data_IF_024860976988
#
_entry.id   IF_024860976988
#
_cell.length_a   1.000
_cell.length_b   1.000
_cell.length_c   1.000
_cell.angle_alpha   90.00
_cell.angle_beta   90.00
_cell.angle_gamma   90.00
#
_symmetry.space_group_name_H-M   'P 1'
#
loop_
_entity.id
_entity.type
_entity.pdbx_description
1 polymer ?
#
# COMPACT_ATOMS: atom_id res chain seq x y z
N UNK A 1 -0.31 19.55 -39.57
CA UNK A 1 -0.17 18.59 -38.02
C UNK A 1 0.41 16.75 -38.64
N UNK A 2 1.05 17.07 -38.31
CA UNK A 2 1.02 15.69 -38.68
C UNK A 2 0.08 14.52 -37.95
N UNK A 3 -0.44 13.23 -38.86
CA UNK A 3 -1.34 12.45 -37.83
C UNK A 3 -0.22 11.70 -36.67
N UNK A 4 -0.82 11.35 -35.53
CA UNK A 4 -0.30 10.45 -34.90
C UNK A 4 -0.09 9.30 -35.42
N UNK A 5 1.45 8.38 -35.25
CA UNK A 5 1.43 7.08 -35.85
C UNK A 5 1.70 6.37 -34.58
N UNK A 6 1.45 4.93 -34.29
CA UNK A 6 1.65 4.10 -33.01
C UNK A 6 2.68 2.72 -34.29
N UNK A 7 3.48 2.32 -33.55
CA UNK A 7 4.07 0.86 -33.88
C UNK A 7 4.91 1.09 -33.14
N UNK A 8 4.84 -0.96 -33.30
CA UNK A 8 5.28 -1.78 -32.26
C UNK A 8 6.96 -2.21 -32.48
N UNK A 9 7.65 -2.04 -32.02
CA UNK A 9 9.03 -2.21 -32.67
C UNK A 9 10.27 -2.91 -31.43
N UNK A 10 10.91 -3.58 -31.85
CA UNK A 10 11.90 -4.27 -31.12
C UNK A 10 13.17 -3.60 -31.05
N UNK A 11 13.17 -2.95 -29.35
CA UNK A 11 14.17 -1.69 -29.09
C UNK A 11 15.02 -2.29 -28.99
N UNK A 12 16.54 -2.34 -29.28
CA UNK A 12 18.02 -2.53 -28.87
C UNK A 12 18.88 -1.70 -28.24
N UNK A 13 19.74 -1.90 -27.60
CA UNK A 13 20.79 -0.85 -26.25
C UNK A 13 20.77 -0.04 -27.35
N UNK A 14 21.57 -0.30 -28.78
CA UNK A 14 21.98 0.93 -29.95
C UNK A 14 21.14 2.20 -30.54
N UNK A 15 19.06 1.37 -30.26
CA UNK A 15 18.47 2.29 -30.82
C UNK A 15 17.69 2.80 -29.82
N UNK A 16 17.77 2.41 -28.58
CA UNK A 16 17.62 2.83 -27.18
C UNK A 16 18.74 4.00 -27.07
N UNK A 17 19.84 4.38 -27.52
CA UNK A 17 21.15 5.19 -27.23
C UNK A 17 20.54 6.14 -27.91
N UNK A 18 20.59 5.99 -29.18
CA UNK A 18 20.22 6.68 -30.82
C UNK A 18 18.70 7.53 -30.68
N UNK A 19 17.72 7.05 -30.02
CA UNK A 19 16.51 7.83 -28.96
C UNK A 19 16.74 9.13 -28.42
N UNK A 20 18.01 8.46 -27.44
CA UNK A 20 17.87 9.67 -26.14
C UNK A 20 18.98 10.24 -26.26
N UNK A 21 19.48 10.65 -27.42
CA UNK A 21 20.89 11.67 -28.11
C UNK A 21 19.47 13.10 -28.33
N UNK A 22 18.23 12.28 -28.56
CA UNK A 22 17.25 13.46 -28.36
C UNK A 22 16.41 13.89 -27.39
N UNK A 23 16.84 13.28 -26.24
CA UNK A 23 16.15 13.77 -25.38
C UNK A 23 16.59 14.65 -24.16
N UNK A 24 15.70 15.88 -24.52
CA UNK A 24 15.77 17.58 -24.46
C UNK A 24 15.02 18.30 -23.64
N UNK A 25 13.89 17.21 -23.10
CA UNK A 25 13.04 17.89 -22.66
C UNK A 25 12.35 17.25 -21.38
N UNK A 26 13.09 16.08 -21.27
CA UNK A 26 12.36 15.55 -20.07
C UNK A 26 12.82 15.69 -18.52
N UNK A 27 12.59 15.54 -17.10
CA UNK A 27 13.12 15.47 -16.31
C UNK A 27 14.46 14.99 -15.91
N UNK A 28 14.97 15.28 -14.81
CA UNK A 28 16.15 14.39 -14.25
C UNK A 28 16.07 13.00 -14.26
N UNK A 29 16.87 12.22 -14.24
CA UNK A 29 16.34 10.60 -14.32
C UNK A 29 16.91 10.38 -13.08
N UNK A 30 15.99 8.65 -12.75
CA UNK A 30 16.07 8.40 -11.53
C UNK A 30 16.58 7.18 -11.75
N UNK A 31 17.74 7.24 -11.07
CA UNK A 31 18.70 5.74 -11.62
C UNK A 31 18.28 4.74 -10.67
N UNK A 32 17.13 4.51 -10.04
CA UNK A 32 16.31 3.73 -9.03
C UNK A 32 15.49 3.12 -9.83
N UNK A 33 14.75 3.84 -10.30
CA UNK A 33 13.66 3.11 -11.87
C UNK A 33 14.61 2.82 -12.58
N UNK A 34 15.23 3.07 -13.05
CA UNK A 34 16.34 2.70 -14.63
C UNK A 34 16.69 1.18 -14.14
N UNK A 35 17.17 0.86 -12.99
CA UNK A 35 17.92 -0.17 -12.61
C UNK A 35 16.72 -1.02 -11.81
N UNK A 36 15.90 -0.69 -11.69
CA UNK A 36 14.57 -1.86 -11.21
C UNK A 36 13.70 -2.16 -12.69
N UNK A 37 14.06 -1.33 -13.83
CA UNK A 37 13.59 -1.40 -14.64
C UNK A 37 14.24 -2.51 -16.05
N UNK A 38 15.83 -2.13 -15.41
CA UNK A 38 16.68 -3.22 -16.27
C UNK A 38 16.89 -4.61 -15.40
N UNK A 39 16.62 -5.22 -14.04
CA UNK A 39 16.72 -6.13 -13.83
C UNK A 39 15.27 -6.78 -14.17
N UNK A 40 13.98 -6.26 -14.36
CA UNK A 40 12.75 -6.62 -14.72
C UNK A 40 12.84 -7.81 -15.87
N UNK A 41 13.52 -6.36 -17.33
CA UNK A 41 13.69 -6.92 -18.35
C UNK A 41 14.89 -7.85 -18.70
N UNK A 42 15.77 -8.03 -17.82
CA UNK A 42 17.20 -9.32 -17.70
C UNK A 42 16.62 -10.37 -17.23
N UNK A 43 15.45 -10.40 -16.30
CA UNK A 43 14.91 -11.35 -15.87
C UNK A 43 13.95 -12.16 -16.22
N UNK A 44 13.59 -11.36 -17.78
CA UNK A 44 12.18 -11.57 -18.17
C UNK A 44 10.78 -11.24 -17.59
N UNK A 45 11.21 -10.49 -16.27
CA UNK A 45 9.93 -10.46 -15.80
C UNK A 45 9.04 -8.94 -16.34
N UNK A 46 9.79 -8.48 -17.20
CA UNK A 46 9.30 -7.10 -17.78
C UNK A 46 7.64 -7.40 -18.96
N UNK A 47 6.96 -7.01 -17.94
CA UNK A 47 5.29 -6.58 -18.81
C UNK A 47 5.42 -5.99 -19.61
N UNK A 48 4.84 -6.10 -20.75
CA UNK A 48 4.16 -5.44 -21.75
C UNK A 48 2.68 -4.66 -20.90
N UNK A 49 2.75 -3.94 -20.09
CA UNK A 49 1.75 -3.45 -19.88
C UNK A 49 1.03 -2.19 -20.26
N UNK A 50 1.45 -2.18 -21.66
CA UNK A 50 0.57 -0.64 -22.41
C UNK A 50 1.48 0.54 -22.61
N UNK A 51 2.31 0.62 -21.48
CA UNK A 51 3.37 1.74 -21.54
C UNK A 51 4.23 1.95 -23.21
N UNK A 52 3.87 3.15 -23.51
CA UNK A 52 4.83 3.33 -24.65
C UNK A 52 6.11 4.79 -24.93
N UNK A 53 6.98 4.85 -25.65
CA UNK A 53 7.85 5.59 -25.88
C UNK A 53 7.10 6.35 -26.98
N UNK A 54 6.94 7.78 -26.24
CA UNK A 54 6.18 9.06 -27.23
C UNK A 54 7.60 10.15 -27.80
N UNK A 55 7.45 10.31 -29.33
CA UNK A 55 8.29 10.79 -30.02
C UNK A 55 7.22 12.03 -30.85
N UNK A 56 8.56 13.44 -30.29
CA UNK A 56 7.50 14.40 -31.16
C UNK A 56 8.13 14.42 -32.81
N UNK A 57 7.14 15.23 -33.06
CA UNK A 57 7.57 15.58 -34.86
C UNK A 57 8.78 15.93 -35.10
N UNK A 58 9.79 16.18 -34.35
CA UNK A 58 10.80 16.24 -34.78
C UNK A 58 11.91 15.47 -34.03
N UNK A 59 11.86 14.64 -33.80
CA UNK A 59 11.95 13.29 -32.92
C UNK A 59 13.01 13.69 -31.30
N UNK A 60 11.84 14.48 -30.80
CA UNK A 60 11.92 15.30 -29.30
C UNK A 60 11.52 13.55 -28.69
N UNK A 61 12.68 13.14 -27.36
CA UNK A 61 11.65 12.22 -26.62
C UNK A 61 10.71 12.72 -25.31
N UNK A 62 9.70 12.71 -25.82
CA UNK A 62 8.28 12.97 -24.59
C UNK A 62 8.52 12.21 -23.64
N UNK A 63 8.61 11.01 -23.71
CA UNK A 63 7.79 10.18 -22.27
C UNK A 63 9.24 8.86 -22.97
N UNK A 64 9.46 8.23 -21.82
CA UNK A 64 10.02 6.99 -21.91
C UNK A 64 11.31 6.90 -21.62
N UNK A 65 11.83 7.61 -21.25
CA UNK A 65 13.56 7.71 -20.68
C UNK A 65 14.15 6.86 -19.92
N UNK A 66 12.83 6.39 -19.13
CA UNK A 66 13.51 5.36 -18.20
C UNK A 66 13.51 3.88 -18.32
N UNK A 67 12.87 3.66 -19.59
CA UNK A 67 12.66 2.61 -20.51
C UNK A 67 13.79 2.38 -21.46
N UNK A 68 13.86 3.16 -22.06
CA UNK A 68 15.20 3.46 -22.65
C UNK A 68 16.34 3.84 -22.44
N UNK A 69 16.36 4.03 -20.99
CA UNK A 69 17.89 3.96 -20.04
C UNK A 69 18.22 2.28 -19.78
N UNK A 70 16.60 2.10 -19.65
CA UNK A 70 17.07 0.56 -18.81
C UNK A 70 17.02 -0.44 -19.73
N UNK A 71 16.98 -0.46 -21.35
CA UNK A 71 17.19 -1.14 -22.07
C UNK A 71 18.65 -1.39 -22.74
N UNK A 72 18.96 -0.03 -22.35
CA UNK A 72 20.79 0.13 -22.12
C UNK A 72 21.06 -0.71 -21.31
N UNK A 73 20.92 -0.31 -19.99
CA UNK A 73 21.26 -0.98 -18.64
C UNK A 73 21.20 -2.90 -18.37
N UNK A 74 20.00 -3.16 -19.11
CA UNK A 74 19.88 -4.33 -18.80
C UNK A 74 20.66 -5.45 -20.33
N UNK A 75 20.91 -4.49 -21.29
CA UNK A 75 21.23 -5.14 -22.71
C UNK A 75 20.35 -6.12 -23.65
N UNK A 76 19.42 -5.88 -23.25
CA UNK A 76 18.52 -7.20 -23.84
C UNK A 76 17.60 -6.46 -24.87
N UNK A 77 16.87 -6.90 -25.68
CA UNK A 77 16.25 -6.43 -27.03
C UNK A 77 15.02 -6.21 -26.07
N UNK A 78 13.82 -5.21 -26.28
CA UNK A 78 12.59 -4.99 -25.73
C UNK A 78 11.62 -4.75 -26.50
N UNK A 79 10.47 -5.43 -26.74
CA UNK A 79 9.82 -5.08 -28.04
C UNK A 79 8.65 -3.94 -26.89
N UNK A 80 8.48 -2.84 -27.87
CA UNK A 80 7.85 -1.58 -26.95
C UNK A 80 6.97 -1.18 -28.15
N UNK A 81 6.01 -0.34 -27.76
CA UNK A 81 5.35 0.55 -28.39
C UNK A 81 5.50 2.05 -28.72
N UNK A 82 5.82 2.45 -29.63
CA UNK A 82 6.30 3.92 -29.64
C UNK A 82 5.38 4.64 -30.52
N UNK A 83 4.96 5.75 -29.95
CA UNK A 83 3.85 7.01 -30.15
C UNK A 83 4.41 8.00 -31.23
N UNK A 84 4.95 8.13 -32.51
CA UNK A 84 5.50 9.29 -33.45
C UNK A 84 4.82 10.47 -33.42
N UNK A 85 4.78 11.45 -33.61
CA UNK A 85 4.24 12.69 -34.03
C UNK A 85 3.47 13.34 -32.74
N UNK A 86 3.47 13.16 -31.59
CA UNK A 86 2.89 13.98 -30.77
C UNK A 86 3.38 15.10 -30.63
N UNK A 87 2.39 16.34 -30.33
CA UNK A 87 2.29 18.04 -29.81
C UNK A 87 3.67 17.64 -28.54
N UNK A 88 4.32 18.66 -28.53
CA UNK A 88 5.39 18.81 -27.40
C UNK A 88 4.49 19.83 -26.57
N UNK A 89 3.32 20.19 -26.87
CA UNK A 89 2.35 21.32 -26.05
C UNK A 89 1.96 19.96 -24.97
N UNK A 90 1.93 18.96 -25.36
CA UNK A 90 0.76 17.97 -24.85
C UNK A 90 2.22 17.32 -23.63
N UNK A 91 3.05 17.54 -23.32
CA UNK A 91 4.24 17.24 -22.89
C UNK A 91 4.01 17.32 -21.19
N UNK A 92 3.06 18.62 -21.03
CA UNK A 92 2.29 19.16 -19.31
C UNK A 92 0.97 17.93 -19.33
N UNK A 93 0.34 17.15 -19.70
CA UNK A 93 -0.32 16.25 -20.17
C UNK A 93 -0.07 15.02 -19.60
N UNK A 94 1.00 14.45 -20.71
CA UNK A 94 2.18 13.01 -20.58
C UNK A 94 2.26 13.45 -19.33
N UNK A 95 2.25 12.11 -18.52
CA UNK A 95 2.88 12.02 -17.26
C UNK A 95 2.20 12.72 -15.98
N UNK A 96 0.67 13.36 -16.05
CA UNK A 96 -0.08 13.52 -14.55
C UNK A 96 -0.55 12.46 -14.04
N UNK A 97 -0.32 11.52 -14.95
CA UNK A 97 -0.39 10.03 -14.57
C UNK A 97 -0.45 9.80 -13.04
N UNK A 98 -1.81 9.73 -12.44
CA UNK A 98 -2.26 9.91 -10.81
C UNK A 98 -1.20 8.20 -10.71
N UNK A 99 -0.69 8.06 -9.65
CA UNK A 99 0.26 7.27 -9.37
C UNK A 99 -0.98 6.42 -8.50
N UNK A 100 -1.31 5.06 -9.24
CA UNK A 100 -2.22 4.12 -8.66
C UNK A 100 -1.86 3.96 -7.52
N UNK A 101 -2.82 4.50 -6.65
CA UNK A 101 -2.35 4.34 -4.84
C UNK A 101 -2.78 3.03 -4.77
N UNK A 102 -2.69 2.08 -3.44
CA UNK A 102 -2.90 0.43 -3.92
C UNK A 102 -4.17 0.78 -3.40
N UNK A 103 -5.14 0.86 -3.03
CA UNK A 103 -6.65 0.82 -3.28
C UNK A 103 -7.45 0.27 -4.06
N UNK A 104 -6.53 1.91 -5.37
CA UNK A 104 -6.95 1.25 -6.86
C UNK A 104 -6.63 0.11 -7.63
N UNK A 105 -5.57 -0.29 -7.30
CA UNK A 105 -5.04 -1.46 -7.34
C UNK A 105 -5.87 -2.99 -6.74
N UNK A 106 -6.40 -2.90 -5.64
CA UNK A 106 -7.39 -3.68 -5.15
C UNK A 106 -8.48 -3.42 -5.56
N UNK A 107 -8.92 -2.53 -5.74
CA UNK A 107 -10.31 -2.14 -6.79
C UNK A 107 -9.86 -3.05 -7.76
N UNK A 108 -9.59 -3.01 -8.83
CA UNK A 108 -9.07 -4.26 -9.74
C UNK A 108 -9.18 -5.82 -9.40
N UNK A 109 -8.48 -5.40 -8.49
CA UNK A 109 -8.13 -7.17 -7.97
C UNK A 109 -9.81 -7.60 -7.48
N UNK A 110 -11.04 -6.83 -7.04
CA UNK A 110 -11.91 -7.41 -7.24
C UNK A 110 -12.07 -7.34 -5.43
N UNK A 111 -11.70 -6.57 -4.78
CA UNK A 111 -11.62 -6.21 -3.23
C UNK A 111 -12.91 -5.73 -2.75
N UNK A 112 -13.89 -5.75 -2.26
CA UNK A 112 -15.09 -5.32 -1.73
C UNK A 112 -14.61 -3.96 -0.80
N UNK A 113 -13.60 -3.89 -0.03
CA UNK A 113 -13.31 -3.01 0.77
C UNK A 113 -12.00 -2.73 0.32
N UNK A 114 -11.53 -2.13 -0.91
CA UNK A 114 -10.53 -1.66 -0.68
C UNK A 114 -9.93 -0.58 -0.61
N UNK A 115 -10.32 0.46 0.20
CA UNK A 115 -9.75 1.79 1.05
C UNK A 115 -9.08 1.04 2.47
N UNK A 116 -10.01 0.19 2.64
CA UNK A 116 -9.88 -0.07 4.32
C UNK A 116 -8.64 -1.64 4.23
N UNK A 117 -8.66 -2.03 3.33
CA UNK A 117 -8.17 -3.73 3.05
C UNK A 117 -6.44 -2.82 2.52
N UNK A 118 -6.68 -1.97 2.01
CA UNK A 118 -5.20 -1.48 1.16
C UNK A 118 -4.66 -1.09 2.87
N UNK A 119 -5.10 -0.40 3.60
CA UNK A 119 -4.42 0.03 5.05
C UNK A 119 -4.11 -0.99 5.76
N UNK A 120 -5.19 -2.18 5.85
CA UNK A 120 -5.04 -3.20 6.87
C UNK A 120 -3.75 -3.79 6.36
N UNK A 121 -3.77 -4.05 4.89
CA UNK A 121 -2.56 -4.84 4.62
C UNK A 121 -1.34 -4.23 4.77
N UNK A 122 -0.70 -2.78 4.54
CA UNK A 122 -0.09 -1.90 5.12
C UNK A 122 0.63 -2.09 6.59
N UNK A 123 -0.30 -1.83 6.96
CA UNK A 123 -0.25 -2.26 8.69
C UNK A 123 0.52 -3.74 9.35
N UNK A 124 -0.48 -4.45 8.24
CA UNK A 124 0.34 -5.47 8.48
C UNK A 124 1.44 -6.20 8.24
N UNK A 125 1.82 -5.83 6.82
CA UNK A 125 3.12 -5.85 6.38
C UNK A 125 4.42 -5.47 7.07
N UNK A 126 4.30 -3.77 7.42
CA UNK A 126 4.77 -3.00 8.34
C UNK A 126 5.25 -3.74 9.98
N UNK A 127 3.56 -4.47 10.00
CA UNK A 127 4.01 -5.06 11.90
C UNK A 127 4.89 -6.28 11.78
N UNK A 128 4.72 -7.50 10.40
CA UNK A 128 5.60 -8.37 10.36
C UNK A 128 6.89 -8.11 9.97
N UNK A 129 7.58 -7.37 9.36
CA UNK A 129 8.47 -7.47 8.71
C UNK A 129 9.82 -6.26 9.69
N UNK A 130 9.08 -5.19 10.11
CA UNK A 130 9.65 -3.86 10.46
C UNK A 130 9.75 -3.86 12.30
N UNK A 131 10.02 -5.02 12.73
CA UNK A 131 10.05 -5.08 14.77
C UNK A 131 8.92 -4.34 15.19
N UNK A 132 7.85 -4.39 14.35
CA UNK A 132 6.71 -4.19 15.30
C UNK A 132 7.01 -2.44 15.82
N UNK A 133 7.29 -2.01 15.28
CA UNK A 133 7.79 -0.37 15.66
C UNK A 133 6.94 0.77 15.41
N UNK A 134 6.38 0.10 14.11
CA UNK A 134 4.73 1.06 13.30
C UNK A 134 5.45 3.01 13.23
N UNK A 135 6.61 2.83 13.06
CA UNK A 135 7.67 4.19 13.04
C UNK A 135 6.72 4.71 11.51
N UNK A 136 7.37 6.03 11.67
CA UNK A 136 6.48 6.67 9.76
C UNK A 136 7.59 6.72 8.91
N UNK A 137 8.66 6.68 9.84
CA UNK A 137 10.21 6.77 8.94
C UNK A 137 10.14 5.86 7.82
N UNK A 138 9.48 4.64 7.72
CA UNK A 138 10.50 3.67 7.07
C UNK A 138 9.01 3.77 5.87
N UNK A 139 8.20 4.84 5.91
CA UNK A 139 6.93 4.48 4.91
C UNK A 139 6.79 4.33 3.32
N UNK A 140 8.65 5.27 2.69
CA UNK A 140 8.92 5.55 1.51
C UNK A 140 9.72 4.53 0.93
N UNK A 141 10.00 3.41 1.03
CA UNK A 141 9.88 2.32 0.47
C UNK A 141 9.13 0.81 0.73
N UNK A 142 8.82 0.83 1.76
CA UNK A 142 8.64 -0.05 2.07
C UNK A 142 6.70 -0.54 2.05
N UNK A 143 6.51 1.15 1.07
CA UNK A 143 4.44 0.74 0.68
C UNK A 143 4.39 0.74 -0.84
N UNK A 144 5.30 0.13 -1.80
CA UNK A 144 5.39 -0.19 -2.70
C UNK A 144 4.31 -1.04 -2.82
N UNK A 145 3.65 -0.84 -4.31
CA UNK A 145 2.40 -1.92 -4.99
C UNK A 145 2.80 -3.25 -5.05
N UNK A 146 4.50 -3.42 -5.51
CA UNK A 146 4.88 -4.43 -5.93
C UNK A 146 5.44 -5.38 -5.12
N UNK A 147 5.57 -4.83 -3.32
CA UNK A 147 5.91 -5.42 -2.28
C UNK A 147 4.39 -5.64 -1.33
N UNK A 148 2.99 -4.61 -1.54
CA UNK A 148 2.22 -4.78 -0.86
C UNK A 148 0.96 -6.16 -1.50
N UNK A 149 1.17 -6.04 -2.74
CA UNK A 149 0.38 -6.98 -3.27
C UNK A 149 0.72 -8.35 -3.61
N UNK A 150 1.47 -8.90 -3.82
CA UNK A 150 2.16 -10.44 -3.13
C UNK A 150 1.13 -10.58 -1.67
N UNK A 151 1.91 -9.58 -0.77
CA UNK A 151 1.59 -9.90 0.73
C UNK A 151 -0.15 -10.16 0.65
N UNK A 152 -1.02 -9.29 0.12
CA UNK A 152 -2.23 -8.98 -0.11
C UNK A 152 -2.87 -10.34 -0.70
N UNK A 153 -1.90 -10.84 -1.69
CA UNK A 153 -3.26 -11.94 -2.42
C UNK A 153 -2.81 -13.17 -1.69
N UNK A 154 -1.65 -13.67 -0.96
CA UNK A 154 -1.14 -14.24 0.15
C UNK A 154 -2.48 -14.59 1.21
N UNK A 155 -2.36 -13.60 1.77
CA UNK A 155 -3.28 -12.77 2.86
C UNK A 155 -5.24 -12.60 2.60
N UNK A 156 -5.37 -12.82 1.10
CA UNK A 156 -6.13 -11.81 0.64
C UNK A 156 -7.78 -12.11 1.41
N UNK A 157 -8.20 -13.48 1.82
CA UNK A 157 -9.06 -13.85 2.66
C UNK A 157 -9.57 -13.24 4.22
N UNK A 158 -8.61 -13.50 5.15
CA UNK A 158 -8.26 -12.86 5.99
C UNK A 158 -7.92 -10.77 6.19
N UNK A 159 -7.58 -10.81 5.01
CA UNK A 159 -7.57 -9.03 5.13
C UNK A 159 -9.35 -8.69 4.77
N UNK A 160 -9.55 -9.00 3.52
CA UNK A 160 -10.71 -8.66 3.24
C UNK A 160 -11.84 -8.70 4.35
N UNK A 161 -11.98 -10.18 4.85
CA UNK A 161 -12.89 -10.12 5.97
C UNK A 161 -12.59 -9.42 7.36
N UNK A 162 -11.35 -8.87 7.79
CA UNK A 162 -11.09 -8.03 8.64
C UNK A 162 -11.43 -6.48 8.11
N UNK A 163 -11.81 -6.31 7.29
CA UNK A 163 -11.87 -4.91 6.28
C UNK A 163 -13.28 -5.07 6.26
N UNK A 164 -14.05 -6.28 6.27
CA UNK A 164 -15.73 -5.87 6.20
C UNK A 164 -16.05 -6.45 7.71
N UNK A 165 -15.60 -6.63 8.26
CA UNK A 165 -16.30 -6.77 9.79
C UNK A 165 -15.65 -5.05 10.40
N UNK A 166 -14.44 -4.44 9.92
CA UNK A 166 -14.55 -3.06 9.90
C UNK A 166 -15.35 -2.09 9.44
N UNK A 167 -15.57 -2.43 8.31
CA UNK A 167 -16.98 -1.59 7.52
C UNK A 167 -18.18 -1.46 8.40
N UNK A 168 -18.21 -3.10 9.01
CA UNK A 168 -20.09 -2.68 9.01
C UNK A 168 -19.77 -2.83 10.90
N UNK A 169 -20.82 -1.72 11.03
CA UNK A 169 -21.19 -1.94 12.27
C UNK A 169 -20.50 -1.27 13.65
N UNK A 170 -19.31 -0.50 13.08
CA UNK A 170 -18.44 0.31 14.07
C UNK A 170 -18.06 1.44 13.80
N UNK A 171 -19.29 2.48 13.93
CA UNK A 171 -19.07 4.08 13.31
C UNK A 171 -18.38 4.97 14.41
N UNK A 172 -17.79 4.37 15.68
CA UNK A 172 -17.50 4.81 16.44
C UNK A 172 -15.55 4.59 16.69
N UNK A 173 -15.32 3.95 15.44
CA UNK A 173 -14.07 3.40 15.59
C UNK A 173 -13.02 3.43 14.37
N UNK A 174 -12.35 3.88 14.57
CA UNK A 174 -11.02 4.54 13.57
C UNK A 174 -11.45 2.67 12.80
N UNK A 175 -11.44 2.41 11.43
CA UNK A 175 -12.06 1.23 10.32
C UNK A 175 -10.82 0.46 10.46
N UNK A 176 -9.34 0.96 10.19
CA UNK A 176 -8.26 0.36 9.89
C UNK A 176 -7.55 0.48 10.76
N UNK A 177 -7.37 0.28 11.94
CA UNK A 177 -6.88 -0.10 13.01
C UNK A 177 -7.73 -1.06 13.70
N UNK A 178 -8.76 -0.75 13.27
CA UNK A 178 -9.79 -2.40 14.51
C UNK A 178 -9.53 -3.30 13.16
N UNK A 179 -9.46 -3.36 11.70
CA UNK A 179 -9.32 -4.35 11.06
C UNK A 179 -8.06 -5.01 11.00
N UNK A 180 -7.16 -4.07 11.42
CA UNK A 180 -5.75 -4.38 11.13
C UNK A 180 -5.26 -5.15 12.67
N UNK A 181 -5.83 -5.09 14.05
CA UNK A 181 -6.07 -5.86 15.49
C UNK A 181 -6.74 -6.81 15.15
N UNK A 182 -8.16 -6.79 14.38
CA UNK A 182 -9.10 -8.02 14.20
C UNK A 182 -8.04 -8.95 13.27
N UNK A 183 -7.68 -8.66 12.22
CA UNK A 183 -6.19 -9.22 11.34
C UNK A 183 -5.21 -10.38 11.88
N UNK A 184 -5.04 -9.43 12.91
CA UNK A 184 -3.78 -9.97 13.91
C UNK A 184 -4.40 -11.03 14.96
N UNK A 185 -5.68 -11.06 15.53
CA UNK A 185 -6.06 -11.71 16.67
C UNK A 185 -6.79 -12.77 15.75
N UNK A 186 -7.20 -12.69 14.32
CA UNK A 186 -7.94 -13.88 13.05
C UNK A 186 -6.80 -14.46 13.18
N UNK A 187 -5.30 -14.39 13.13
CA UNK A 187 -4.10 -15.26 12.86
C UNK A 187 -3.49 -16.20 14.42
N UNK A 188 -4.01 -15.49 15.39
CA UNK A 188 -4.11 -16.27 16.37
C UNK A 188 -4.81 -17.70 17.36
N UNK A 189 -5.89 -16.51 16.84
CA UNK A 189 -7.21 -17.52 17.80
C UNK A 189 -8.48 -16.78 16.53
N UNK A 190 -8.89 -17.35 15.69
CA UNK A 190 -10.40 -16.63 14.88
C UNK A 190 -11.61 -16.71 15.60
N UNK A 191 -12.34 -18.28 16.39
CA UNK A 191 -13.52 -18.21 17.04
C UNK A 191 -13.03 -17.23 18.10
N UNK A 192 -11.96 -16.90 19.11
CA UNK A 192 -11.93 -15.66 19.96
C UNK A 192 -11.83 -13.91 19.56
N UNK A 193 -11.50 -14.36 18.34
CA UNK A 193 -11.05 -12.63 17.20
C UNK A 193 -12.82 -12.64 17.10
N UNK A 194 -13.44 -13.34 16.89
CA UNK A 194 -15.00 -13.17 16.58
C UNK A 194 -16.00 -12.28 17.31
N UNK A 195 -15.83 -13.60 18.98
CA UNK A 195 -16.19 -12.77 20.01
C UNK A 195 -16.10 -11.87 20.51
N UNK A 196 -14.52 -11.43 20.48
CA UNK A 196 -14.08 -10.02 20.94
C UNK A 196 -14.54 -9.04 20.38
N UNK A 197 -14.30 -9.14 19.06
CA UNK A 197 -14.45 -7.87 17.53
C UNK A 197 -16.28 -7.89 18.04
N UNK A 198 -17.39 -8.82 18.63
CA UNK A 198 -18.64 -8.43 18.72
C UNK A 198 -18.70 -7.76 19.42
N UNK A 199 -17.73 -8.20 20.96
CA UNK A 199 -18.09 -7.49 21.90
C UNK A 199 -17.91 -5.85 22.00
N UNK A 200 -16.39 -5.61 21.44
CA UNK A 200 -16.44 -4.42 20.83
C UNK A 200 -16.79 -3.58 20.21
N UNK A 201 -18.18 -4.05 19.47
CA UNK A 201 -18.66 -3.37 18.40
C UNK A 201 -20.33 -2.99 19.23
N UNK A 202 -20.59 -4.25 19.89
CA UNK A 202 -22.01 -4.18 20.64
C UNK A 202 -21.64 -3.56 21.48
N UNK A 203 -20.88 -3.45 22.65
CA UNK A 203 -21.22 -3.29 23.92
C UNK A 203 -21.60 -3.85 25.24
N UNK A 204 -22.00 -5.11 24.55
CA UNK A 204 -22.97 -5.95 25.12
C UNK A 204 -22.57 -7.10 25.77
N UNK A 205 -23.14 -7.29 27.11
CA UNK A 205 -22.42 -7.83 28.64
C UNK A 205 -21.27 -7.64 29.12
N UNK A 206 -20.80 -6.21 28.88
CA UNK A 206 -20.11 -5.76 29.62
C UNK A 206 -19.93 -5.35 31.16
N UNK A 207 -18.76 -5.41 31.64
CA UNK A 207 -18.97 -5.16 33.16
C UNK A 207 -17.74 -4.17 33.33
N UNK A 208 -17.91 -3.42 34.82
CA UNK A 208 -17.10 -2.33 35.24
C UNK A 208 -15.36 -3.50 35.27
N UNK A 209 -14.71 -2.96 34.57
CA UNK A 209 -12.93 -3.79 34.67
C UNK A 209 -12.94 -4.45 33.61
N UNK A 210 -14.16 -4.88 32.49
CA UNK A 210 -14.15 -5.79 31.70
C UNK A 210 -13.43 -5.05 30.67
N UNK A 211 -11.87 -5.62 30.27
CA UNK A 211 -10.86 -5.29 29.24
C UNK A 211 -11.57 -4.33 28.07
N UNK A 212 -12.24 -4.75 27.62
CA UNK A 212 -13.18 -4.20 26.02
C UNK A 212 -13.82 -3.26 26.43
N UNK A 213 -14.47 -3.04 27.76
CA UNK A 213 -15.12 -2.00 27.97
C UNK A 213 -14.56 -0.87 28.31
N UNK A 214 -12.92 -1.16 28.87
CA UNK A 214 -12.41 -0.12 29.21
C UNK A 214 -11.74 0.50 27.28
N UNK A 215 -11.02 -1.13 26.66
CA UNK A 215 -10.78 -0.53 25.18
C UNK A 215 -12.41 0.52 24.40
N UNK A 216 -13.45 0.17 24.93
CA UNK A 216 -14.46 1.55 24.41
C UNK A 216 -14.51 2.29 24.53
N UNK A 217 -14.54 2.57 25.62
CA UNK A 217 -14.50 3.88 26.68
C UNK A 217 -13.08 5.21 26.10
N UNK A 218 -12.02 4.53 26.31
CA UNK A 218 -10.95 5.18 25.65
C UNK A 218 -11.17 5.76 24.35
N UNK A 219 -11.67 4.70 23.42
CA UNK A 219 -11.56 5.14 21.99
C UNK A 219 -12.75 6.14 21.73
N UNK A 220 -13.79 6.23 22.39
CA UNK A 220 -14.98 6.93 22.09
C UNK A 220 -14.38 8.04 22.77
N UNK A 221 -13.91 8.49 23.86
CA UNK A 221 -13.40 9.52 24.39
C UNK A 221 -12.43 9.94 23.38
N UNK A 222 -11.61 9.16 22.71
CA UNK A 222 -10.65 10.09 22.12
C UNK A 222 -11.13 10.83 21.03
N UNK A 223 -12.51 10.77 20.66
CA UNK A 223 -12.94 11.24 19.25
C UNK A 223 -13.62 12.45 19.99
N UNK A 224 -13.80 12.82 21.26
CA UNK A 224 -13.89 14.42 21.55
C UNK A 224 -12.30 14.87 22.25
N UNK A 225 -11.89 14.11 22.63
CA UNK A 225 -10.90 14.65 23.11
C UNK A 225 -9.63 15.68 22.07
N UNK A 226 -9.21 16.77 22.83
CA UNK A 226 -8.51 17.31 22.31
C UNK A 226 -7.17 16.92 22.09
N UNK A 227 -6.26 16.11 22.96
CA UNK A 227 -5.38 15.18 22.46
C UNK A 227 -5.35 13.92 21.71
N UNK A 228 -5.79 13.60 20.59
CA UNK A 228 -5.68 12.27 20.26
C UNK A 228 -4.49 11.55 20.32
N UNK A 229 -5.40 10.44 20.34
CA UNK A 229 -4.41 8.88 20.21
C UNK A 229 -4.03 9.18 19.15
N UNK A 230 -2.59 8.49 19.36
CA UNK A 230 -1.40 8.71 18.14
C UNK A 230 -2.44 7.00 17.70
N UNK A 231 -1.89 6.46 16.29
CA UNK A 231 -2.40 5.26 15.35
C UNK A 231 -1.58 4.14 16.50
N UNK A 232 0.02 4.10 16.86
CA UNK A 232 0.50 3.04 17.63
C UNK A 232 -0.46 3.07 19.11
N UNK A 233 -0.56 4.38 19.80
CA UNK A 233 -1.17 4.16 21.08
C UNK A 233 -2.97 3.71 21.35
N UNK A 234 -3.32 3.51 19.94
CA UNK A 234 -5.03 3.08 19.65
C UNK A 234 -4.53 1.37 19.19
N UNK A 235 -3.49 1.11 18.24
CA UNK A 235 -3.44 -0.33 18.06
C UNK A 235 -2.84 -1.18 19.53
N UNK A 236 -1.83 -0.29 19.97
CA UNK A 236 -1.37 -0.97 21.72
C UNK A 236 -2.53 -1.47 22.54
N UNK A 237 -3.39 -0.39 22.70
CA UNK A 237 -4.59 -0.29 23.43
C UNK A 237 -5.61 -1.91 23.37
N UNK A 238 -5.95 -2.02 21.61
CA UNK A 238 -6.57 -3.29 21.21
C UNK A 238 -5.95 -4.52 21.58
N UNK A 239 -4.18 -4.23 21.29
CA UNK A 239 -4.02 -5.26 21.87
C UNK A 239 -3.89 -6.24 22.87
N UNK A 240 -3.14 -4.58 24.24
CA UNK A 240 -3.04 -5.03 25.39
C UNK A 240 -4.87 -5.31 25.89
N UNK A 241 -6.13 -4.64 25.22
CA UNK A 241 -7.13 -5.45 25.49
C UNK A 241 -7.53 -6.73 25.09
N UNK A 242 -7.00 -7.16 23.94
CA UNK A 242 -7.24 -8.64 23.35
C UNK A 242 -6.41 -10.13 24.43
N UNK A 243 -4.90 -9.31 25.21
CA UNK A 243 -4.28 -10.16 25.85
C UNK A 243 -5.19 -10.08 27.21
N UNK A 244 -6.03 -9.19 27.29
CA UNK A 244 -6.73 -9.37 29.07
C UNK A 244 -7.61 -10.11 28.84
N UNK A 245 -8.56 -10.00 27.84
CA UNK A 245 -9.79 -10.76 27.37
C UNK A 245 -9.47 -12.21 27.15
N UNK A 246 -8.20 -12.63 26.46
CA UNK A 246 -7.94 -14.19 26.46
C UNK A 246 -7.50 -14.49 27.96
N UNK A 247 -7.46 -13.47 28.83
CA UNK A 247 -6.66 -14.50 30.30
C UNK A 247 -7.84 -14.00 31.30
N UNK A 248 -9.19 -13.98 30.85
CA UNK A 248 -10.54 -13.08 31.57
C UNK A 248 -9.74 -12.55 32.89
N UNK A 249 -8.91 -11.54 32.54
CA UNK A 249 -8.63 -10.51 33.58
C UNK A 249 -9.25 -9.01 33.39
N UNK A 250 -9.43 -9.05 34.41
CA UNK A 250 -9.64 -7.32 34.19
C UNK A 250 -8.24 -6.16 33.86
N UNK A 251 -9.00 -4.85 33.50
CA UNK A 251 -8.27 -4.07 32.98
C UNK A 251 -8.98 -2.53 33.18
N UNK A 252 -8.62 -1.78 34.37
CA UNK A 252 -9.27 -0.60 34.44
C UNK A 252 -8.71 0.46 33.56
N UNK A 253 -7.40 0.22 33.04
CA UNK A 253 -6.25 1.47 32.79
C UNK A 253 -5.57 0.48 31.51
N UNK A 254 -5.60 1.57 30.75
CA UNK A 254 -4.31 0.72 29.73
C UNK A 254 -2.70 1.83 30.18
N UNK A 255 -1.79 0.92 30.21
CA UNK A 255 -0.71 2.37 30.88
C UNK A 255 0.21 1.35 29.63
N UNK A 256 0.89 2.43 28.21
CA UNK A 256 1.80 2.00 27.83
C UNK A 256 2.44 3.06 26.92
N UNK A 257 3.70 3.42 26.77
CA UNK A 257 4.46 4.72 26.39
C UNK A 257 4.78 4.32 24.24
N UNK A 258 4.48 5.55 23.91
CA UNK A 258 4.37 5.33 22.17
C UNK A 258 5.91 5.49 22.02
N UNK A 259 7.67 5.52 23.07
CA UNK A 259 8.67 5.24 22.99
C UNK A 259 8.70 3.53 22.69
N UNK A 260 7.85 2.72 23.60
CA UNK A 260 7.63 1.64 23.57
C UNK A 260 7.70 0.94 22.81
N UNK A 261 7.71 -0.48 22.29
CA UNK A 261 7.49 -1.62 20.73
C UNK A 261 5.85 -1.58 20.97
N UNK A 262 5.23 -2.11 19.93
CA UNK A 262 3.91 -2.24 20.10
C UNK A 262 4.05 -3.91 21.02
N UNK A 263 2.67 -3.96 22.08
CA UNK A 263 2.58 -5.03 22.71
C UNK A 263 2.27 -6.78 21.94
N UNK A 264 3.05 -7.69 22.05
CA UNK A 264 2.88 -8.70 21.51
C UNK A 264 1.25 -9.61 20.73
N UNK A 265 0.60 -9.81 20.11
CA UNK A 265 -0.48 -10.52 19.92
C UNK A 265 -0.05 -11.72 20.52
N UNK A 266 -0.86 -12.05 21.84
CA UNK A 266 -1.14 -13.91 22.37
C UNK A 266 -1.97 -14.51 21.28
#
# INVERSE_FOLDING_TARGET
MKKIITKTLDITPDMAAQMLERNTMNRNISQLNVTRYANDMASGAWEQNGETIKIAEDGTILDGQHRLWAIIESGVTVTMIVVYNVRKEAVGSIDSGVTRLFHHLLKIKGSQHPTTAAMITKFAWIYENFDRQMRSSSAKTETRNSVLEPYYDENRDLLEHAAAVAECGAHHFVKSHMGFCFYLFLKKNPQKAEEFIKLVKTGENLYTGHPIMTLRSKLIDNRISKNKLTVRETLAFYIKAWNAFLKGRDLSVFRWNNSEELPEVK
#
